data_IF_163846863458
#
_entry.id   IF_163846863458
#
_cell.length_a   1.000
_cell.length_b   1.000
_cell.length_c   1.000
_cell.angle_alpha   90.00
_cell.angle_beta   90.00
_cell.angle_gamma   90.00
#
_symmetry.space_group_name_H-M   'P 1'
#
loop_
_entity.id
_entity.type
_entity.pdbx_description
1 polymer ?
#
# COMPACT_ATOMS: atom_id res chain seq x y z
N UNK A 1 24.87 -4.96 -11.19
CA UNK A 1 24.74 -6.57 -12.19
C UNK A 1 24.72 -7.34 -11.09
N UNK A 2 23.40 -8.49 -10.86
CA UNK A 2 24.24 -9.08 -9.81
C UNK A 2 23.96 -10.43 -11.22
N UNK A 3 24.42 -11.62 -10.79
CA UNK A 3 24.90 -12.75 -10.95
C UNK A 3 24.98 -13.87 -10.13
N UNK A 4 24.42 -15.39 -10.33
CA UNK A 4 24.25 -16.40 -9.54
C UNK A 4 24.19 -17.79 -10.61
N UNK A 5 24.80 -18.46 -9.95
CA UNK A 5 24.48 -19.54 -11.26
C UNK A 5 23.65 -20.57 -10.35
N UNK A 6 22.04 -20.25 -10.82
CA UNK A 6 21.26 -21.33 -10.73
C UNK A 6 20.79 -22.68 -10.99
N UNK A 7 21.88 -23.25 -12.19
CA UNK A 7 21.76 -24.64 -12.33
C UNK A 7 23.49 -25.02 -11.89
N UNK A 8 22.34 -26.32 -11.08
CA UNK A 8 24.14 -27.42 -10.87
C UNK A 8 24.65 -27.63 -11.74
N UNK A 9 25.50 -27.10 -12.86
CA UNK A 9 26.38 -27.65 -13.76
C UNK A 9 27.56 -28.99 -13.57
N UNK A 10 27.24 -29.77 -14.43
CA UNK A 10 28.16 -30.83 -14.07
C UNK A 10 29.54 -30.35 -14.33
N UNK A 11 30.75 -31.58 -13.92
CA UNK A 11 32.08 -30.61 -13.83
C UNK A 11 32.57 -30.35 -15.08
N UNK A 12 32.33 -30.93 -16.18
CA UNK A 12 32.49 -30.89 -17.57
C UNK A 12 31.69 -29.61 -18.65
N UNK A 13 30.84 -28.78 -17.69
CA UNK A 13 30.14 -27.95 -18.06
C UNK A 13 30.47 -26.77 -17.22
N UNK A 14 30.22 -25.49 -17.63
CA UNK A 14 30.78 -24.53 -17.46
C UNK A 14 30.00 -22.81 -18.13
N UNK A 15 29.50 -22.19 -17.39
CA UNK A 15 29.13 -20.59 -17.63
C UNK A 15 30.46 -19.21 -17.24
N UNK A 16 30.95 -19.15 -18.19
CA UNK A 16 32.30 -18.42 -17.94
C UNK A 16 31.62 -17.07 -19.51
N UNK A 17 31.68 -15.94 -19.13
CA UNK A 17 31.57 -14.52 -19.58
C UNK A 17 32.14 -13.46 -19.34
N UNK A 18 31.96 -12.58 -20.10
CA UNK A 18 32.89 -11.32 -20.14
C UNK A 18 31.47 -10.45 -20.56
N UNK A 19 31.31 -9.21 -19.65
CA UNK A 19 30.54 -8.07 -19.71
C UNK A 19 31.35 -7.10 -20.66
N UNK A 20 31.13 -6.23 -21.27
CA UNK A 20 31.44 -5.03 -21.88
C UNK A 20 30.26 -4.14 -21.78
N UNK A 21 30.85 -2.71 -21.79
CA UNK A 21 29.77 -1.20 -21.52
C UNK A 21 30.89 -1.29 -22.76
N UNK A 22 30.08 0.19 -23.70
CA UNK A 22 29.74 0.67 -25.26
C UNK A 22 30.73 -0.18 -25.60
N UNK A 23 31.01 -1.50 -25.99
CA UNK A 23 31.86 -2.33 -26.54
C UNK A 23 33.34 -2.16 -25.92
N UNK A 24 33.58 -1.49 -24.95
CA UNK A 24 35.03 -1.82 -24.65
C UNK A 24 34.78 -2.67 -23.51
N UNK A 25 35.91 -3.50 -22.97
CA UNK A 25 35.79 -4.78 -21.77
C UNK A 25 35.79 -4.16 -20.44
N UNK A 26 35.02 -4.51 -19.78
CA UNK A 26 34.41 -4.19 -18.45
C UNK A 26 34.81 -4.75 -17.46
N UNK A 27 34.83 -6.25 -17.44
CA UNK A 27 34.77 -7.57 -16.22
C UNK A 27 34.68 -8.87 -17.28
N UNK A 28 35.60 -9.69 -16.19
CA UNK A 28 35.48 -11.17 -16.87
C UNK A 28 37.18 -11.72 -16.77
N UNK A 29 37.55 -13.21 -17.20
CA UNK A 29 35.84 -13.83 -17.78
C UNK A 29 35.75 -14.01 -16.58
N UNK A 30 34.17 -14.23 -16.42
CA UNK A 30 33.53 -14.79 -15.15
C UNK A 30 32.73 -15.69 -14.93
N UNK A 31 32.66 -16.90 -13.64
CA UNK A 31 31.98 -17.70 -13.73
C UNK A 31 31.34 -18.09 -12.73
N UNK A 32 29.75 -17.40 -12.29
CA UNK A 32 29.05 -17.69 -11.25
C UNK A 32 29.27 -18.91 -10.47
N UNK A 33 29.12 -18.92 -9.45
CA UNK A 33 29.08 -19.84 -8.48
C UNK A 33 27.57 -20.40 -7.97
N UNK A 34 27.59 -21.60 -7.88
CA UNK A 34 26.34 -22.27 -7.55
C UNK A 34 25.65 -21.68 -6.34
N UNK A 35 24.22 -20.76 -6.25
CA UNK A 35 23.78 -19.83 -5.68
C UNK A 35 24.49 -19.38 -4.71
N UNK A 36 25.15 -18.99 -5.23
CA UNK A 36 26.11 -17.52 -4.53
C UNK A 36 25.95 -16.33 -5.76
N UNK A 37 25.75 -15.17 -4.81
CA UNK A 37 25.24 -13.94 -5.45
C UNK A 37 26.25 -13.21 -5.84
N UNK A 38 27.00 -12.52 -7.22
CA UNK A 38 27.83 -11.93 -7.35
C UNK A 38 27.38 -10.48 -7.43
N UNK A 39 28.34 -9.34 -7.23
CA UNK A 39 27.50 -8.15 -8.01
C UNK A 39 28.61 -7.19 -8.18
N UNK A 40 28.41 -6.75 -10.25
CA UNK A 40 29.32 -5.86 -10.77
C UNK A 40 28.33 -4.61 -10.86
N UNK A 41 29.15 -3.78 -10.29
CA UNK A 41 28.60 -2.06 -10.41
C UNK A 41 29.76 -1.01 -10.87
N UNK A 42 29.06 -0.01 -11.05
CA UNK A 42 30.31 0.89 -11.55
C UNK A 42 29.89 2.34 -10.14
N UNK A 43 31.28 2.64 -9.89
CA UNK A 43 31.51 3.41 -8.56
C UNK A 43 31.49 4.45 -9.20
N UNK A 44 31.62 4.97 -11.00
CA UNK A 44 31.37 6.95 -11.13
C UNK A 44 29.62 6.76 -11.92
N UNK A 45 29.35 8.10 -12.05
CA UNK A 45 28.29 7.90 -12.69
C UNK A 45 28.30 7.97 -13.88
N UNK A 46 27.57 7.15 -15.23
CA UNK A 46 27.35 7.26 -16.15
C UNK A 46 26.83 8.38 -16.91
N UNK A 47 27.68 8.77 -18.07
CA UNK A 47 27.02 9.99 -19.02
C UNK A 47 26.72 10.28 -20.53
N UNK A 48 25.82 10.62 -20.43
CA UNK A 48 25.02 10.18 -22.07
C UNK A 48 23.91 9.62 -21.49
N UNK A 49 23.04 9.45 -22.99
CA UNK A 49 21.99 9.17 -23.23
C UNK A 49 21.60 7.63 -23.53
N UNK A 50 22.54 7.67 -23.52
CA UNK A 50 23.01 5.88 -24.22
C UNK A 50 23.91 4.65 -23.67
N UNK A 51 23.23 3.70 -23.29
CA UNK A 51 24.14 3.22 -22.62
C UNK A 51 23.91 1.37 -22.64
N UNK A 52 25.24 1.07 -23.54
CA UNK A 52 25.03 -0.47 -23.88
C UNK A 52 25.88 -1.14 -23.13
N UNK A 53 25.53 -2.20 -22.39
CA UNK A 53 25.69 -3.44 -22.15
C UNK A 53 25.67 -4.65 -22.49
N UNK A 54 26.78 -5.81 -22.88
CA UNK A 54 27.03 -6.82 -23.50
C UNK A 54 27.15 -7.96 -22.55
N UNK A 55 26.57 -9.16 -22.37
CA UNK A 55 27.43 -10.12 -22.08
C UNK A 55 27.72 -11.13 -22.87
N UNK A 56 28.41 -11.96 -22.85
CA UNK A 56 28.68 -12.57 -24.11
C UNK A 56 29.75 -13.82 -23.37
N UNK A 57 28.99 -14.99 -24.00
CA UNK A 57 29.78 -16.08 -23.72
C UNK A 57 31.72 -16.31 -24.16
N UNK A 58 32.74 -16.76 -23.22
CA UNK A 58 33.52 -16.95 -24.28
C UNK A 58 33.94 -18.44 -24.54
N UNK A 59 34.43 -18.17 -25.22
CA UNK A 59 34.69 -19.31 -26.38
C UNK A 59 34.86 -21.13 -25.46
N UNK A 60 35.67 -20.94 -24.77
CA UNK A 60 35.01 -22.09 -23.95
C UNK A 60 34.09 -22.56 -22.74
N UNK A 61 33.21 -21.26 -23.03
CA UNK A 61 32.11 -22.00 -22.31
C UNK A 61 30.81 -22.76 -23.04
N UNK A 62 30.68 -23.68 -22.33
CA UNK A 62 29.42 -24.47 -22.71
C UNK A 62 27.83 -23.92 -22.44
N UNK A 63 27.94 -22.78 -21.56
CA UNK A 63 26.78 -22.63 -21.35
C UNK A 63 26.35 -21.00 -21.53
N UNK A 64 25.81 -20.42 -22.21
CA UNK A 64 25.30 -19.08 -22.44
C UNK A 64 25.07 -18.41 -21.23
N UNK A 65 25.53 -16.73 -21.19
CA UNK A 65 25.74 -16.00 -20.06
C UNK A 65 24.46 -15.96 -19.33
N UNK A 66 23.93 -15.73 -18.50
CA UNK A 66 22.59 -15.63 -17.29
C UNK A 66 23.10 -14.20 -16.66
N UNK A 67 22.13 -12.77 -17.09
CA UNK A 67 21.98 -11.81 -16.14
C UNK A 67 20.60 -12.03 -15.78
N UNK A 68 21.46 -12.39 -14.03
CA UNK A 68 19.85 -12.50 -12.83
C UNK A 68 19.36 -11.29 -12.80
N UNK A 69 20.17 -10.31 -12.01
CA UNK A 69 19.04 -8.99 -12.00
C UNK A 69 20.37 -7.63 -12.60
N UNK A 70 19.28 -7.20 -12.94
CA UNK A 70 19.95 -5.59 -13.22
C UNK A 70 19.62 -4.25 -12.08
N UNK A 71 20.40 -3.47 -11.78
CA UNK A 71 19.82 -2.03 -10.71
C UNK A 71 20.40 -0.82 -11.81
N UNK A 72 19.55 0.05 -11.89
CA UNK A 72 20.07 1.17 -12.36
C UNK A 72 19.59 2.73 -11.44
N UNK A 73 20.77 3.32 -10.85
CA UNK A 73 20.60 4.26 -10.28
C UNK A 73 20.55 5.31 -11.07
N UNK A 74 19.90 6.32 -10.94
CA UNK A 74 19.67 7.10 -11.88
C UNK A 74 19.30 8.69 -10.93
N UNK A 75 20.77 9.35 -11.00
CA UNK A 75 20.61 10.88 -10.17
C UNK A 75 19.32 12.14 -10.92
N UNK A 76 18.22 12.19 -9.88
CA UNK A 76 17.36 13.26 -10.02
C UNK A 76 17.86 14.43 -9.38
N UNK A 77 18.01 15.20 -10.36
CA UNK A 77 18.55 16.62 -9.61
C UNK A 77 16.87 17.60 -9.51
N UNK A 78 16.65 17.62 -8.37
CA UNK A 78 15.37 18.37 -7.72
C UNK A 78 15.77 20.08 -7.99
N UNK A 79 15.21 21.00 -8.49
CA UNK A 79 15.28 22.29 -8.40
C UNK A 79 14.81 22.52 -7.55
N UNK A 80 13.64 21.68 -6.30
CA UNK A 80 13.10 22.05 -4.99
C UNK A 80 14.38 22.08 -4.05
N UNK A 81 15.01 23.28 -2.87
CA UNK A 81 15.28 22.67 -1.62
C UNK A 81 14.93 21.75 -1.16
N UNK A 82 15.77 20.98 -0.26
CA UNK A 82 15.65 20.21 0.76
C UNK A 82 14.54 20.54 1.97
N UNK A 83 13.62 19.61 2.47
CA UNK A 83 13.27 19.84 3.44
C UNK A 83 13.96 20.40 4.66
N UNK A 84 13.86 21.17 5.79
CA UNK A 84 14.48 21.80 6.70
C UNK A 84 15.07 20.32 7.92
N UNK A 85 16.07 20.62 8.02
CA UNK A 85 16.94 19.07 8.21
C UNK A 85 16.18 18.47 9.60
N UNK A 86 15.70 19.82 10.31
CA UNK A 86 15.07 19.50 12.21
C UNK A 86 14.13 18.54 11.63
N UNK A 87 12.88 19.02 10.81
CA UNK A 87 11.97 18.13 10.68
C UNK A 87 12.30 16.99 10.09
N UNK A 88 13.09 16.62 9.07
CA UNK A 88 13.86 15.12 8.85
C UNK A 88 14.17 14.78 9.62
N UNK A 89 15.13 15.29 10.68
CA UNK A 89 15.75 14.47 11.94
C UNK A 89 14.78 13.72 12.75
N UNK A 90 13.39 14.78 13.05
CA UNK A 90 12.35 14.56 13.72
C UNK A 90 11.53 13.39 13.34
N UNK A 91 11.49 13.44 11.84
CA UNK A 91 10.27 11.97 11.21
C UNK A 91 11.39 10.86 10.93
N UNK A 92 12.68 11.08 10.99
CA UNK A 92 13.44 9.94 10.82
C UNK A 92 14.37 8.82 11.98
N UNK A 93 13.81 10.07 13.03
CA UNK A 93 13.68 9.47 14.64
C UNK A 93 12.21 8.54 14.81
N UNK A 94 10.96 9.34 14.55
CA UNK A 94 9.78 8.55 14.17
C UNK A 94 9.65 7.53 14.00
N UNK A 95 10.41 7.68 12.49
CA UNK A 95 10.53 6.04 11.87
C UNK A 95 11.44 4.95 12.10
N UNK A 96 12.22 5.13 12.61
CA UNK A 96 12.62 4.54 13.93
C UNK A 96 12.25 3.61 14.91
N UNK A 97 11.84 4.77 16.07
CA UNK A 97 11.64 4.73 16.93
C UNK A 97 10.05 3.10 16.90
N UNK A 98 9.05 3.57 15.50
CA UNK A 98 8.34 3.02 15.95
C UNK A 98 8.13 2.10 14.68
N UNK A 99 9.41 1.85 13.83
CA UNK A 99 9.28 0.49 13.22
C UNK A 99 8.55 0.67 11.93
N UNK A 100 8.08 2.19 11.59
CA UNK A 100 7.02 2.60 10.36
C UNK A 100 7.93 2.02 9.49
N UNK A 101 7.09 0.69 8.47
CA UNK A 101 7.52 0.19 7.17
C UNK A 101 6.73 1.08 5.82
N UNK A 102 6.90 2.11 5.99
CA UNK A 102 6.23 3.04 4.97
C UNK A 102 7.72 3.22 3.81
N UNK A 103 7.43 3.89 2.97
CA UNK A 103 8.41 4.00 1.72
C UNK A 103 8.84 5.35 1.77
N UNK A 104 9.37 5.64 3.44
CA UNK A 104 9.93 6.82 4.21
C UNK A 104 11.30 6.75 3.19
N UNK A 105 11.60 7.32 2.37
CA UNK A 105 13.19 6.95 1.77
C UNK A 105 13.23 8.56 1.20
N UNK A 106 14.69 8.93 1.41
CA UNK A 106 14.82 10.19 0.61
C UNK A 106 14.39 11.23 1.55
N UNK A 107 14.13 12.46 0.65
CA UNK A 107 13.85 14.12 1.26
C UNK A 107 12.19 13.57 1.59
N UNK A 108 11.79 13.77 3.03
CA UNK A 108 10.31 14.02 3.27
C UNK A 108 9.25 14.82 2.17
N UNK A 109 9.72 15.72 2.05
CA UNK A 109 8.95 17.05 1.47
C UNK A 109 9.13 17.47 -0.04
N UNK A 110 9.49 16.14 -0.77
CA UNK A 110 9.56 16.33 -1.97
C UNK A 110 8.41 15.91 -2.71
N UNK A 111 7.93 16.99 -3.39
CA UNK A 111 6.46 17.32 -4.03
C UNK A 111 6.06 16.00 -5.00
N UNK A 112 7.19 15.13 -5.74
CA UNK A 112 7.17 14.20 -6.93
C UNK A 112 6.73 12.76 -6.00
N UNK A 113 7.87 12.75 -5.08
CA UNK A 113 7.94 11.78 -3.97
C UNK A 113 7.68 12.06 -2.45
N UNK A 114 6.48 13.03 -2.50
CA UNK A 114 5.98 13.52 -1.03
C UNK A 114 5.68 11.88 -0.34
N UNK A 115 6.22 11.82 1.16
CA UNK A 115 6.18 10.88 1.94
C UNK A 115 4.40 10.44 2.55
N UNK A 116 4.18 9.36 2.63
CA UNK A 116 2.70 8.80 2.51
C UNK A 116 2.20 9.41 3.95
N UNK A 117 1.33 10.09 3.96
CA UNK A 117 0.89 10.78 5.55
C UNK A 117 1.39 12.30 5.55
N UNK A 118 2.29 12.51 5.27
CA UNK A 118 2.70 13.70 5.45
C UNK A 118 2.53 14.86 4.19
N UNK A 119 2.29 16.25 4.88
CA UNK A 119 1.80 17.60 4.42
C UNK A 119 2.79 18.47 4.61
N UNK A 120 3.68 18.79 3.72
CA UNK A 120 4.58 19.84 3.45
C UNK A 120 4.39 21.24 3.05
N UNK A 121 4.53 22.31 3.94
CA UNK A 121 4.39 24.23 2.94
C UNK A 121 5.62 24.37 2.06
N UNK A 122 5.52 24.75 1.32
CA UNK A 122 5.76 24.78 -0.33
C UNK A 122 6.19 26.69 -0.47
N UNK A 123 5.36 26.96 0.40
CA UNK A 123 5.00 29.09 0.15
C UNK A 123 6.50 29.26 0.21
N UNK A 124 6.90 30.04 -0.71
CA UNK A 124 8.11 30.63 -1.06
C UNK A 124 8.98 31.60 0.20
N UNK A 125 7.69 31.60 1.70
CA UNK A 125 8.14 32.67 2.65
C UNK A 125 9.16 32.04 3.87
N UNK A 126 9.13 30.24 3.36
CA UNK A 126 10.51 29.76 4.00
C UNK A 126 11.86 29.59 3.37
N UNK A 127 12.79 29.04 3.70
CA UNK A 127 14.26 28.76 2.95
C UNK A 127 14.22 27.21 2.23
N UNK A 128 13.29 26.38 3.43
CA UNK A 128 13.20 25.22 3.06
C UNK A 128 11.80 24.78 3.28
N UNK A 129 10.93 23.81 2.38
CA UNK A 129 9.93 23.00 3.08
C UNK A 129 9.70 22.49 4.40
N UNK A 130 8.64 22.58 5.12
CA UNK A 130 8.42 22.59 6.76
C UNK A 130 7.32 21.39 6.61
N UNK A 131 7.31 20.35 7.30
CA UNK A 131 6.63 19.94 7.36
C UNK A 131 5.20 20.18 8.50
N UNK A 132 4.45 20.62 7.83
CA UNK A 132 3.14 21.01 8.55
C UNK A 132 2.06 20.12 9.19
N UNK A 133 2.21 19.01 8.88
CA UNK A 133 0.92 17.94 9.48
C UNK A 133 1.51 17.03 8.93
N UNK A 134 0.88 15.20 10.02
CA UNK A 134 0.62 13.97 9.96
C UNK A 134 -0.88 14.19 8.88
N UNK A 135 -0.88 14.11 8.01
CA UNK A 135 -2.41 14.31 7.70
C UNK A 135 -3.18 13.05 6.88
N UNK A 136 -4.47 13.05 7.63
CA UNK A 136 -5.61 12.15 6.98
C UNK A 136 -6.32 13.25 6.12
N UNK A 137 -6.70 12.36 4.79
CA UNK A 137 -7.08 12.89 3.64
C UNK A 137 -8.56 12.36 3.83
N UNK A 138 -10.28 12.65 4.07
CA UNK A 138 -11.04 12.49 3.92
C UNK A 138 -11.71 12.66 2.83
N UNK A 139 -12.27 12.10 2.16
CA UNK A 139 -13.26 11.34 1.96
C UNK A 139 -12.71 9.66 1.37
N UNK A 140 -11.62 9.60 0.82
CA UNK A 140 -11.94 8.37 0.18
C UNK A 140 -9.98 8.05 0.58
N UNK A 141 -9.67 7.27 2.22
CA UNK A 141 -8.75 6.62 2.27
C UNK A 141 -7.27 6.82 2.01
N UNK A 142 -6.32 7.98 2.75
CA UNK A 142 -5.72 7.40 3.23
C UNK A 142 -5.30 7.61 4.61
N UNK A 143 -4.43 6.64 4.83
CA UNK A 143 -3.68 6.40 6.07
C UNK A 143 -3.07 6.86 6.96
N UNK A 144 -3.23 7.98 7.80
CA UNK A 144 -2.83 8.83 8.60
C UNK A 144 -1.64 8.23 9.14
N UNK A 145 -1.32 8.48 10.28
CA UNK A 145 -0.14 7.92 11.62
C UNK A 145 -1.53 6.81 12.08
N UNK A 146 -2.67 7.64 12.46
CA UNK A 146 -3.59 6.91 13.01
C UNK A 146 -4.01 6.11 12.52
N UNK A 147 -4.25 4.48 13.27
CA UNK A 147 -4.15 3.36 13.04
C UNK A 147 -3.42 2.46 12.62
N UNK A 148 -2.08 2.78 13.19
CA UNK A 148 -0.76 2.17 12.68
C UNK A 148 -0.10 1.08 13.79
N UNK A 149 -0.87 1.15 14.54
CA UNK A 149 -0.51 0.21 15.74
C UNK A 149 0.66 0.66 16.50
N UNK A 150 1.06 1.86 16.83
CA UNK A 150 2.17 2.60 17.16
C UNK A 150 1.80 2.17 18.56
N UNK A 151 3.19 1.79 19.34
CA UNK A 151 2.84 1.50 20.96
C UNK A 151 4.06 2.34 21.53
N UNK A 152 4.46 2.12 23.07
CA UNK A 152 5.00 2.95 23.82
C UNK A 152 4.71 4.53 24.02
N UNK A 153 5.53 5.56 24.28
CA UNK A 153 5.19 6.60 24.46
C UNK A 153 5.27 7.72 23.34
N UNK A 154 4.15 8.84 23.28
CA UNK A 154 4.66 9.94 22.43
C UNK A 154 6.36 10.67 22.48
N UNK A 155 7.29 10.48 21.53
CA UNK A 155 8.16 10.83 21.54
C UNK A 155 8.72 12.33 21.87
N UNK A 156 9.57 12.85 22.50
CA UNK A 156 10.10 14.03 22.34
C UNK A 156 10.38 15.08 20.79
N UNK A 157 11.05 14.20 20.10
CA UNK A 157 11.28 14.31 18.64
C UNK A 157 10.29 15.22 18.13
N UNK A 158 9.15 14.80 18.27
CA UNK A 158 7.70 15.55 17.79
C UNK A 158 8.21 17.76 18.04
N UNK A 159 8.67 17.63 19.33
CA UNK A 159 8.95 19.14 18.86
C UNK A 159 9.43 19.79 18.91
N UNK A 160 10.76 19.47 17.60
CA UNK A 160 11.37 19.77 16.82
C UNK A 160 10.61 20.17 15.54
N UNK A 161 9.33 19.84 15.33
CA UNK A 161 8.16 19.97 13.88
C UNK A 161 7.51 21.30 14.54
N UNK A 162 8.31 22.58 14.82
CA UNK A 162 7.68 23.91 15.10
C UNK A 162 6.87 24.30 14.03
N UNK A 163 6.67 24.05 12.97
CA UNK A 163 5.15 23.99 11.73
C UNK A 163 4.26 23.45 11.96
N UNK A 164 4.37 22.61 12.68
CA UNK A 164 3.24 21.59 12.55
C UNK A 164 2.03 22.00 13.07
N UNK A 165 0.99 22.36 12.41
CA UNK A 165 -0.68 22.75 12.13
C UNK A 165 -1.34 21.64 12.90
N UNK A 166 -1.72 20.27 12.25
CA UNK A 166 -2.17 19.03 12.68
C UNK A 166 -1.61 17.89 12.73
N UNK A 167 -1.19 17.53 14.39
CA UNK A 167 -1.14 16.47 14.47
C UNK A 167 -2.28 15.21 14.99
N UNK A 168 -2.15 14.34 14.09
CA UNK A 168 -3.50 13.09 14.70
C UNK A 168 -2.65 12.02 14.58
N UNK A 169 -2.52 11.50 16.04
CA UNK A 169 -2.34 10.38 16.52
C UNK A 169 -3.01 9.11 17.11
N UNK A 170 -4.68 9.71 16.77
CA UNK A 170 -5.46 8.40 17.10
C UNK A 170 -5.36 7.24 17.08
N UNK A 171 -5.95 6.61 17.62
CA UNK A 171 -6.32 4.87 16.82
C UNK A 171 -5.02 4.28 17.07
N UNK A 172 -4.40 4.59 17.98
CA UNK A 172 -2.65 3.45 18.11
C UNK A 172 -2.90 3.09 19.54
N UNK A 173 -1.64 2.25 19.87
CA UNK A 173 -1.82 1.61 21.30
C UNK A 173 -0.73 2.98 22.15
N UNK A 174 -0.65 3.70 21.89
CA UNK A 174 0.19 5.28 22.63
C UNK A 174 0.12 5.08 24.18
N UNK A 175 1.17 5.01 24.90
CA UNK A 175 1.00 4.82 26.53
C UNK A 175 1.67 5.71 27.36
N UNK A 176 1.90 6.26 28.70
CA UNK A 176 2.08 7.34 29.30
C UNK A 176 1.11 7.97 29.44
N UNK A 177 1.84 9.65 29.71
CA UNK A 177 1.49 10.94 29.80
C UNK A 177 1.04 11.51 28.81
N UNK A 178 0.44 12.13 28.25
CA UNK A 178 0.53 13.37 27.68
C UNK A 178 1.45 14.53 27.58
N UNK A 179 2.43 14.43 26.61
CA UNK A 179 4.31 15.26 27.11
C UNK A 179 3.34 16.78 26.55
N UNK A 180 3.83 17.40 27.41
CA UNK A 180 3.58 18.71 28.13
C UNK A 180 4.74 19.94 27.14
N UNK A 181 5.53 19.41 26.16
CA UNK A 181 6.31 19.94 24.72
C UNK A 181 5.13 20.08 23.76
N UNK A 182 3.99 19.70 24.00
CA UNK A 182 2.83 19.50 22.59
C UNK A 182 2.12 20.97 22.84
N UNK A 183 2.20 21.74 24.17
CA UNK A 183 1.64 22.68 24.02
C UNK A 183 2.41 24.40 23.97
N UNK A 184 3.64 23.54 23.96
CA UNK A 184 4.96 24.62 23.14
C UNK A 184 4.99 24.77 22.04
N UNK A 185 4.33 23.68 21.08
CA UNK A 185 4.25 23.94 19.60
C UNK A 185 3.92 25.28 19.67
N UNK A 186 4.28 26.23 18.43
CA UNK A 186 3.74 27.12 17.97
C UNK A 186 2.60 27.37 17.05
N UNK A 187 2.38 26.76 16.15
CA UNK A 187 1.73 26.51 14.62
C UNK A 187 0.69 25.85 15.44
N UNK A 188 0.61 24.67 16.44
CA UNK A 188 -0.73 23.35 16.20
C UNK A 188 -1.66 24.31 16.82
N UNK A 189 -2.76 23.76 15.75
CA UNK A 189 -3.96 23.59 15.59
C UNK A 189 -5.00 22.55 16.03
N UNK A 190 -4.16 21.53 15.59
CA UNK A 190 -5.12 20.72 15.54
C UNK A 190 -4.08 19.69 16.05
N UNK A 191 -4.87 18.65 17.56
CA UNK A 191 -4.18 17.98 18.30
C UNK A 191 -5.40 16.86 18.58
N UNK A 192 -4.66 15.73 18.13
CA UNK A 192 -6.01 14.43 17.78
C UNK A 192 -5.12 13.37 18.66
N UNK A 193 -5.82 12.66 19.67
CA UNK A 193 -4.95 12.07 20.58
C UNK A 193 -5.80 10.44 21.15
N UNK A 194 -7.22 10.96 20.81
CA UNK A 194 -8.13 9.89 19.98
C UNK A 194 -8.11 8.66 20.69
N UNK A 195 -8.54 7.51 21.24
CA UNK A 195 -8.35 6.16 21.07
C UNK A 195 -7.02 5.09 21.18
N UNK A 196 -6.42 5.60 21.90
CA UNK A 196 -5.20 5.06 22.75
C UNK A 196 -4.99 4.67 24.19
N UNK A 197 -4.00 4.38 24.85
CA UNK A 197 -3.65 4.29 26.35
C UNK A 197 -2.83 5.51 27.29
N UNK A 198 -3.57 6.74 26.67
CA UNK A 198 -2.38 7.43 27.52
C UNK A 198 -3.35 7.54 29.31
N UNK A 199 -2.51 8.12 29.49
CA UNK A 199 -3.18 7.92 31.27
C UNK A 199 -2.48 9.68 32.02
N UNK A 200 -2.90 9.98 33.03
CA UNK A 200 -2.82 10.97 33.62
C UNK A 200 -3.60 12.16 33.61
N UNK A 201 -2.93 13.29 34.04
CA UNK A 201 -3.67 14.33 33.80
C UNK A 201 -3.46 15.43 32.57
N UNK A 202 -4.03 15.46 31.47
CA UNK A 202 -3.81 16.56 30.45
C UNK A 202 -3.20 17.51 30.64
N UNK A 203 -1.88 18.26 30.27
CA UNK A 203 -1.16 19.22 30.46
C UNK A 203 -1.71 20.89 30.87
N UNK A 204 -2.47 21.43 31.72
CA UNK A 204 -3.04 22.52 31.82
C UNK A 204 -2.65 23.40 30.60
N UNK A 205 -1.57 23.75 30.29
CA UNK A 205 -0.92 24.93 29.09
C UNK A 205 -2.29 24.01 27.69
N UNK A 206 -1.82 22.94 27.54
CA UNK A 206 -2.83 22.53 26.19
C UNK A 206 -4.33 22.82 26.68
N UNK A 207 -4.88 22.43 27.84
CA UNK A 207 -6.24 22.66 28.21
C UNK A 207 -6.32 24.01 28.25
N UNK A 208 -5.58 24.80 28.46
CA UNK A 208 -6.32 26.45 28.38
C UNK A 208 -5.84 26.79 26.91
N UNK A 209 -4.99 26.26 26.21
CA UNK A 209 -5.20 26.66 24.61
C UNK A 209 -6.60 26.00 23.66
N UNK A 210 -7.05 25.23 24.42
CA UNK A 210 -8.35 24.72 24.07
C UNK A 210 -9.31 25.57 24.65
N UNK A 211 -9.62 25.73 25.80
CA UNK A 211 -10.52 26.99 26.56
C UNK A 211 -10.49 27.82 25.48
N UNK A 212 -9.50 28.88 25.19
CA UNK A 212 -8.87 29.73 24.21
C UNK A 212 -9.72 29.69 22.89
N UNK A 213 -9.75 28.29 21.96
CA UNK A 213 -10.81 28.43 21.05
C UNK A 213 -8.90 28.47 20.01
N UNK A 214 -7.72 28.46 20.69
CA UNK A 214 -6.63 28.15 19.76
C UNK A 214 -6.08 27.23 19.10
N UNK A 215 -6.54 26.10 20.11
CA UNK A 215 -6.39 24.49 19.83
C UNK A 215 -7.58 23.72 19.62
N UNK A 216 -7.84 23.13 18.85
CA UNK A 216 -8.95 21.98 18.91
C UNK A 216 -7.96 20.30 19.27
N UNK A 217 -8.76 20.40 20.44
CA UNK A 217 -7.96 19.14 21.43
C UNK A 217 -8.99 17.88 21.66
N UNK A 218 -8.80 16.94 20.47
CA UNK A 218 -9.55 15.49 21.16
C UNK A 218 -8.67 14.52 21.49
N UNK A 219 -9.35 13.72 22.85
CA UNK A 219 -8.24 12.80 23.79
C UNK A 219 -9.62 11.95 24.35
N UNK A 220 -10.63 11.65 24.25
CA UNK A 220 -11.38 10.62 24.28
C UNK A 220 -11.10 9.33 23.74
N UNK A 221 -11.70 8.42 24.48
CA UNK A 221 -11.17 6.57 23.99
C UNK A 221 -10.02 6.68 24.80
N UNK A 222 -9.04 7.41 25.67
CA UNK A 222 -8.21 7.17 26.84
C UNK A 222 -8.59 6.87 27.97
N UNK A 223 -8.29 5.59 28.23
CA UNK A 223 -9.69 4.64 29.52
C UNK A 223 -9.01 5.47 30.63
N UNK A 224 -7.80 5.91 30.85
CA UNK A 224 -6.58 5.82 32.20
C UNK A 224 -6.46 7.69 32.04
N UNK A 225 -6.96 8.29 31.05
CA UNK A 225 -6.69 9.69 30.97
C UNK A 225 -7.78 10.55 31.68
N UNK A 226 -7.13 11.63 32.48
CA UNK A 226 -7.97 12.76 33.90
C UNK A 226 -7.98 13.66 32.51
N UNK A 227 -9.56 13.73 31.95
CA UNK A 227 -10.23 14.36 31.03
C UNK A 227 -10.74 15.83 31.51
N UNK A 228 -10.51 17.16 31.50
CA UNK A 228 -11.17 17.82 31.64
C UNK A 228 -12.26 18.22 30.63
N UNK A 229 -11.99 17.84 29.35
CA UNK A 229 -12.78 18.17 28.18
C UNK A 229 -14.18 16.85 28.31
N UNK A 230 -15.29 17.81 27.90
CA UNK A 230 -16.08 16.33 28.90
C UNK A 230 -16.16 15.33 26.73
N UNK A 231 -16.03 14.02 27.03
CA UNK A 231 -16.18 13.33 26.32
C UNK A 231 -17.63 12.95 26.75
N UNK A 232 -18.47 13.24 25.19
CA UNK A 232 -19.60 12.79 25.12
C UNK A 232 -19.41 10.79 25.21
N UNK A 233 -19.60 10.31 26.02
CA UNK A 233 -19.74 9.14 26.07
C UNK A 233 -21.49 8.35 25.19
N UNK A 234 -21.57 8.19 23.84
CA UNK A 234 -22.03 7.79 23.55
C UNK A 234 -21.46 5.92 23.41
N UNK A 235 -21.37 5.21 24.49
CA UNK A 235 -21.37 4.22 24.52
C UNK A 235 -22.36 3.14 24.49
N UNK A 236 -22.84 2.93 23.45
CA UNK A 236 -24.27 1.87 23.67
C UNK A 236 -23.71 0.15 23.94
N UNK A 237 -23.41 0.27 25.11
CA UNK A 237 -23.26 -1.14 26.05
C UNK A 237 -25.11 -1.37 25.75
N UNK A 238 -24.81 -2.85 24.62
CA UNK A 238 -26.12 -3.20 24.80
C UNK A 238 -26.22 -3.67 26.11
N UNK A 239 -26.75 -3.36 26.54
CA UNK A 239 -27.60 -4.34 27.79
C UNK A 239 -29.14 -4.61 27.34
N UNK A 240 -29.26 -5.88 26.82
CA UNK A 240 -30.10 -5.92 26.91
C UNK A 240 -31.45 -6.07 27.84
N UNK A 241 -32.32 -5.13 27.33
CA UNK A 241 -33.75 -5.07 27.96
C UNK A 241 -34.74 -5.16 27.13
N UNK A 242 -35.61 -6.20 27.68
CA UNK A 242 -36.76 -6.34 26.56
C UNK A 242 -37.87 -4.75 26.63
N UNK A 243 -38.74 -4.29 25.58
CA UNK A 243 -40.05 -4.26 25.69
C UNK A 243 -40.58 -3.90 24.39
N UNK A 244 -41.83 -4.69 24.27
CA UNK A 244 -42.99 -5.01 23.43
C UNK A 244 -43.74 -3.57 22.70
N UNK A 245 -43.58 -3.96 21.14
CA UNK A 245 -44.76 -3.76 20.22
C UNK A 245 -45.71 -2.86 20.78
N UNK A 246 -45.99 -1.48 20.04
CA UNK A 246 -47.28 -0.73 19.76
C UNK A 246 -47.22 0.01 18.49
N UNK A 247 -47.56 -0.57 17.93
CA UNK A 247 -48.09 -0.10 16.51
C UNK A 247 -48.92 1.09 15.99
N UNK A 248 -48.56 2.26 15.34
CA UNK A 248 -48.97 2.96 14.13
C UNK A 248 -50.10 3.59 14.51
N UNK A 249 -50.51 4.81 14.11
CA UNK A 249 -50.95 5.36 12.69
C UNK A 249 -50.55 6.36 12.18
N UNK A 250 -49.53 6.69 11.07
CA UNK A 250 -49.93 6.94 9.46
C UNK A 250 -50.51 8.22 9.54
N UNK A 251 -50.10 8.89 8.85
CA UNK A 251 -50.34 9.79 7.72
C UNK A 251 -49.50 11.02 7.61
N UNK A 252 -48.61 10.65 6.48
CA UNK A 252 -47.59 11.05 5.45
C UNK A 252 -46.93 10.74 4.82
N UNK A 253 -47.31 9.15 4.31
CA UNK A 253 -46.30 8.58 3.75
C UNK A 253 -46.82 8.25 2.32
N UNK A 254 -48.49 8.94 1.61
CA UNK A 254 -47.90 8.93 0.08
C UNK A 254 -47.41 9.57 -0.90
N UNK A 255 -47.52 11.33 -0.23
CA UNK A 255 -46.50 11.99 -1.03
C UNK A 255 -44.85 11.59 -1.97
N UNK A 256 -44.24 10.97 -0.90
CA UNK A 256 -42.78 10.22 -1.03
C UNK A 256 -43.21 8.97 -2.25
N UNK A 257 -44.35 8.33 -1.68
CA UNK A 257 -44.60 7.14 -2.61
C UNK A 257 -44.25 7.36 -4.31
N UNK A 258 -45.62 8.62 -4.39
CA UNK A 258 -45.92 9.29 -5.47
C UNK A 258 -44.78 8.95 -6.71
N UNK A 259 -43.43 10.47 -5.47
CA UNK A 259 -42.81 10.95 -6.30
C UNK A 259 -41.07 9.88 -6.35
N UNK A 260 -41.40 9.26 -5.83
CA UNK A 260 -40.47 7.80 -5.71
C UNK A 260 -40.43 7.15 -6.91
N UNK A 261 -41.99 7.05 -7.39
CA UNK A 261 -42.01 6.00 -8.66
C UNK A 261 -41.95 6.92 -9.78
N UNK A 262 -42.39 8.41 -9.87
CA UNK A 262 -42.16 8.63 -10.92
C UNK A 262 -40.86 8.90 -11.67
N UNK A 263 -39.77 9.50 -10.41
CA UNK A 263 -38.26 8.87 -10.59
C UNK A 263 -37.70 7.69 -10.96
N UNK A 264 -38.37 6.86 -10.74
CA UNK A 264 -37.94 5.37 -11.11
C UNK A 264 -38.58 5.34 -12.25
N UNK A 265 -39.67 5.50 -12.99
CA UNK A 265 -40.26 5.30 -13.83
C UNK A 265 -38.92 6.75 -15.00
N UNK A 266 -38.81 7.69 -14.82
CA UNK A 266 -38.01 8.39 -15.65
C UNK A 266 -36.60 7.94 -15.59
N UNK A 267 -36.42 7.30 -14.27
CA UNK A 267 -35.25 6.67 -14.51
C UNK A 267 -34.63 5.47 -15.53
N UNK A 268 -35.53 4.55 -15.41
CA UNK A 268 -35.85 3.14 -16.61
C UNK A 268 -36.53 3.63 -18.11
N UNK A 269 -36.56 4.63 -18.11
CA UNK A 269 -37.23 5.44 -19.49
C UNK A 269 -35.62 5.88 -20.23
N UNK A 270 -34.67 6.73 -19.24
CA UNK A 270 -33.08 6.56 -19.54
C UNK A 270 -32.39 5.21 -19.93
N UNK A 271 -32.61 4.75 -19.16
CA UNK A 271 -31.39 3.46 -19.23
C UNK A 271 -32.18 2.23 -20.79
N UNK A 272 -33.44 2.57 -20.59
CA UNK A 272 -34.26 1.89 -22.09
C UNK A 272 -33.47 2.59 -23.21
N UNK A 273 -33.49 3.85 -23.63
CA UNK A 273 -33.28 4.59 -24.44
C UNK A 273 -31.24 4.45 -24.59
N UNK A 274 -30.60 4.12 -23.29
CA UNK A 274 -29.15 3.91 -23.87
C UNK A 274 -28.89 2.47 -23.93
N UNK A 275 -29.74 1.33 -23.38
CA UNK A 275 -29.41 0.11 -24.18
C UNK A 275 -30.10 -0.20 -26.06
N UNK A 276 -31.26 0.77 -26.08
CA UNK A 276 -31.21 0.26 -27.82
C UNK A 276 -29.98 1.30 -28.72
N UNK A 277 -28.93 2.14 -28.19
CA UNK A 277 -27.60 2.44 -28.92
C UNK A 277 -26.80 1.51 -28.57
N UNK A 278 -26.60 0.67 -27.98
CA UNK A 278 -25.63 -1.18 -27.88
C UNK A 278 -25.93 -1.93 -27.95
N UNK A 279 -27.41 -2.25 -28.12
CA UNK A 279 -27.58 -2.94 -29.59
C UNK A 279 -27.31 -3.05 -30.84
N UNK A 280 -27.01 -2.08 -31.10
CA UNK A 280 -26.58 -2.47 -33.04
C UNK A 280 -25.65 -2.30 -33.62
N UNK A 281 -24.24 -2.94 -32.37
CA UNK A 281 -22.93 -2.83 -33.04
C UNK A 281 -22.23 -4.35 -32.43
N UNK A 282 -23.22 -5.25 -32.56
CA UNK A 282 -22.48 -6.60 -32.15
C UNK A 282 -23.36 -7.81 -32.98
N UNK A 283 -23.24 -7.67 -34.79
CA UNK A 283 -22.95 -8.98 -35.48
C UNK A 283 -21.87 -8.87 -36.40
N UNK A 284 -21.95 -10.47 -36.73
CA UNK A 284 -20.43 -10.84 -36.89
C UNK A 284 -18.98 -11.01 -36.15
N UNK A 285 -18.92 -11.94 -35.78
CA UNK A 285 -17.92 -13.58 -36.21
C UNK A 285 -18.18 -14.95 -35.65
N UNK A 286 -17.92 -16.06 -36.30
CA UNK A 286 -18.23 -16.75 -36.29
C UNK A 286 -17.03 -18.02 -35.03
N UNK A 287 -17.06 -18.90 -35.00
CA UNK A 287 -16.68 -19.73 -33.75
C UNK A 287 -15.36 -19.66 -33.55
N UNK A 288 -13.87 -19.52 -32.84
CA UNK A 288 -13.13 -20.17 -32.18
C UNK A 288 -12.80 -19.87 -30.76
N UNK A 289 -12.30 -21.15 -29.71
CA UNK A 289 -12.28 -20.76 -28.57
C UNK A 289 -11.84 -20.00 -27.74
N UNK A 290 -12.21 -19.51 -26.35
CA UNK A 290 -11.05 -18.96 -25.69
C UNK A 290 -10.39 -17.61 -25.62
N UNK A 291 -11.42 -16.87 -24.80
CA UNK A 291 -10.87 -15.75 -24.19
C UNK A 291 -11.80 -15.37 -23.05
N UNK A 292 -11.56 -15.53 -21.57
CA UNK A 292 -12.08 -14.78 -20.37
C UNK A 292 -11.57 -15.09 -19.17
N UNK A 293 -10.82 -13.83 -19.37
CA UNK A 293 -9.62 -12.92 -18.78
C UNK A 293 -10.32 -12.65 -16.93
N UNK A 294 -11.88 -12.35 -16.96
CA UNK A 294 -12.24 -12.01 -15.73
C UNK A 294 -13.44 -13.34 -15.50
N UNK A 295 -13.34 -13.21 -13.83
CA UNK A 295 -14.00 -14.63 -13.36
C UNK A 295 -15.10 -13.10 -11.79
N UNK A 296 -16.11 -13.82 -11.75
CA UNK A 296 -16.90 -13.51 -11.06
C UNK A 296 -16.72 -14.24 -9.49
N UNK A 297 -17.17 -13.56 -8.73
CA UNK A 297 -16.88 -13.89 -6.85
C UNK A 297 -17.14 -15.11 -6.70
N UNK A 298 -18.69 -15.56 -7.09
CA UNK A 298 -19.08 -16.94 -6.84
C UNK A 298 -18.65 -17.73 -7.94
N UNK A 299 -17.81 -17.92 -9.07
CA UNK A 299 -16.89 -18.76 -9.72
C UNK A 299 -15.48 -19.12 -8.86
N UNK A 300 -15.15 -17.91 -7.67
CA UNK A 300 -13.99 -18.10 -7.47
C UNK A 300 -14.41 -18.81 -5.86
N UNK A 301 -15.62 -18.70 -5.81
CA UNK A 301 -15.87 -19.65 -4.28
C UNK A 301 -15.97 -20.92 -4.70
N UNK A 302 -16.39 -21.53 -6.15
CA UNK A 302 -16.38 -22.72 -6.57
C UNK A 302 -14.91 -23.36 -7.03
N UNK A 303 -14.15 -22.34 -7.62
CA UNK A 303 -12.67 -22.71 -8.24
C UNK A 303 -11.89 -23.17 -6.61
N UNK A 304 -12.37 -22.66 -5.36
CA UNK A 304 -11.51 -22.61 -4.26
C UNK A 304 -11.92 -23.49 -3.58
N UNK A 305 -13.62 -24.05 -3.68
CA UNK A 305 -14.07 -24.95 -2.71
C UNK A 305 -14.28 -23.87 -1.41
N UNK A 306 -15.30 -23.10 -1.68
CA UNK A 306 -15.35 -21.99 -0.51
C UNK A 306 -13.85 -21.67 0.50
N UNK A 307 -13.09 -21.27 -0.30
CA UNK A 307 -11.68 -21.20 0.52
C UNK A 307 -11.15 -22.46 1.83
N UNK A 308 -11.48 -23.43 1.07
CA UNK A 308 -11.47 -24.34 2.49
C UNK A 308 -9.54 -25.00 1.95
N UNK A 309 -8.27 -24.74 1.65
CA UNK A 309 -7.37 -24.91 1.84
C UNK A 309 -6.40 -23.44 1.32
N UNK A 310 -5.47 -23.11 2.35
CA UNK A 310 -5.19 -22.19 2.30
C UNK A 310 -3.45 -22.27 1.57
N UNK A 311 -3.03 -22.28 0.84
CA UNK A 311 -1.28 -22.10 0.68
C UNK A 311 -0.47 -20.96 0.69
N UNK A 312 -1.01 -19.88 1.37
CA UNK A 312 -0.08 -19.07 1.90
C UNK A 312 -0.89 -17.58 2.35
N UNK A 313 -0.56 -17.11 3.54
CA UNK A 313 -0.90 -15.32 4.14
C UNK A 313 0.09 -14.99 4.37
N UNK A 314 -0.25 -13.62 4.07
CA UNK A 314 0.58 -12.45 4.15
C UNK A 314 0.27 -11.41 4.31
N UNK A 315 0.91 -9.78 4.01
CA UNK A 315 0.61 -8.63 4.56
C UNK A 315 -0.12 -8.01 3.10
N UNK A 316 -0.46 -8.97 1.46
CA UNK A 316 -0.69 -9.19 0.46
C UNK A 316 -2.26 -9.80 0.63
N UNK A 317 -2.41 -10.77 1.67
CA UNK A 317 -3.93 -11.11 1.70
C UNK A 317 -3.58 -12.75 1.11
N UNK A 318 -4.30 -13.47 1.33
CA UNK A 318 -4.25 -15.00 0.96
C UNK A 318 -4.54 -15.73 -0.17
N UNK A 319 -3.53 -17.06 -0.24
CA UNK A 319 -3.57 -17.39 -1.35
C UNK A 319 -4.03 -18.81 -0.93
N UNK A 320 -5.28 -19.26 -1.62
CA UNK A 320 -5.66 -20.18 -1.81
C UNK A 320 -5.67 -21.61 -2.87
N UNK A 321 -5.28 -22.85 -2.52
CA UNK A 321 -5.34 -23.71 -3.89
C UNK A 321 -6.74 -23.76 -4.47
N UNK A 322 -7.11 -24.11 -5.56
CA UNK A 322 -8.70 -24.64 -6.05
C UNK A 322 -8.31 -24.53 -7.48
N UNK A 323 -9.32 -24.82 -8.50
CA UNK A 323 -9.58 -25.66 -9.54
C UNK A 323 -10.47 -25.12 -10.49
N UNK A 324 -9.67 -25.52 -11.64
CA UNK A 324 -10.50 -24.69 -12.97
C UNK A 324 -10.66 -25.55 -14.06
N UNK A 325 -11.79 -26.59 -13.98
CA UNK A 325 -12.11 -27.75 -14.77
C UNK A 325 -11.41 -28.54 -14.12
N UNK A 326 -10.11 -29.33 -15.11
CA UNK A 326 -8.85 -29.95 -14.15
C UNK A 326 -7.56 -29.43 -14.05
N UNK A 327 -7.46 -28.26 -14.13
CA UNK A 327 -6.16 -27.73 -13.98
C UNK A 327 -6.19 -27.26 -12.19
N UNK A 328 -5.10 -27.44 -12.03
CA UNK A 328 -4.92 -26.49 -10.43
C UNK A 328 -4.25 -25.39 -10.83
N UNK A 329 -5.24 -24.42 -9.68
CA UNK A 329 -4.99 -22.91 -9.88
C UNK A 329 -4.67 -22.53 -8.50
N UNK A 330 -4.02 -21.35 -8.16
CA UNK A 330 -3.43 -20.73 -6.92
C UNK A 330 -4.52 -19.16 -6.88
N UNK A 331 -5.34 -19.15 -5.90
CA UNK A 331 -6.40 -18.03 -5.79
C UNK A 331 -5.59 -16.82 -4.98
N UNK A 332 -5.28 -15.91 -5.55
CA UNK A 332 -4.87 -14.89 -4.29
C UNK A 332 -5.97 -14.25 -4.43
N UNK A 333 -6.77 -13.71 -3.04
CA UNK A 333 -7.48 -12.90 -2.53
C UNK A 333 -6.59 -11.77 -1.68
N UNK A 334 -7.11 -10.61 -2.30
CA UNK A 334 -6.45 -9.28 -1.81
C UNK A 334 -7.34 -8.86 -0.46
N UNK A 335 -6.33 -8.10 0.37
CA UNK A 335 -6.83 -7.97 1.69
C UNK A 335 -7.18 -6.79 1.25
N UNK A 336 -8.59 -6.30 1.82
CA UNK A 336 -9.45 -4.99 1.77
C UNK A 336 -8.70 -3.63 2.73
N UNK A 337 -7.45 -4.36 3.09
CA UNK A 337 -6.55 -3.27 4.25
C UNK A 337 -5.18 -3.01 3.67
N UNK A 338 -5.10 -3.05 2.29
CA UNK A 338 -3.96 -3.15 1.52
C UNK A 338 -4.10 -2.38 0.61
N UNK A 339 -4.20 -0.79 1.08
CA UNK A 339 -4.33 0.40 0.38
C UNK A 339 -3.56 0.10 -1.42
N UNK A 340 -1.97 -0.32 -1.12
CA UNK A 340 -1.66 -1.08 -1.73
C UNK A 340 -2.10 -2.39 -3.02
N UNK A 341 -3.15 -2.70 -2.27
CA UNK A 341 -3.51 -4.02 -3.50
C UNK A 341 -4.22 -3.68 -3.98
N UNK A 342 -4.76 -2.82 -4.57
CA UNK A 342 -5.65 -2.15 -5.81
C UNK A 342 -4.76 -2.09 -7.08
N UNK A 343 -3.71 -0.74 -6.76
CA UNK A 343 -2.76 -0.41 -7.24
C UNK A 343 -1.49 -1.56 -7.92
N UNK A 344 -1.34 -2.22 -6.71
CA UNK A 344 -0.83 -3.40 -7.36
C UNK A 344 -1.62 -4.62 -7.91
N UNK A 345 -2.74 -4.94 -7.71
CA UNK A 345 -3.54 -5.57 -8.74
C UNK A 345 -3.68 -5.47 -10.40
N UNK A 346 -3.81 -3.81 -10.07
CA UNK A 346 -4.14 -2.87 -11.71
C UNK A 346 -2.45 -3.07 -12.19
N UNK A 347 -1.85 -3.09 -11.63
CA UNK A 347 -0.33 -3.53 -11.89
C UNK A 347 -0.02 -4.67 -12.59
N UNK A 348 -0.34 -5.67 -11.58
CA UNK A 348 -0.34 -6.98 -11.82
C UNK A 348 -1.07 -7.54 -13.00
N UNK A 349 -2.36 -7.31 -12.89
CA UNK A 349 -3.04 -7.60 -14.46
C UNK A 349 -2.78 -6.79 -15.51
N UNK A 350 -2.36 -5.66 -15.69
CA UNK A 350 -2.11 -4.68 -16.74
C UNK A 350 -0.73 -5.42 -17.59
N UNK A 351 0.62 -5.76 -16.56
CA UNK A 351 1.72 -5.89 -16.66
C UNK A 351 1.55 -7.86 -17.26
N UNK A 352 1.08 -8.65 -16.45
CA UNK A 352 1.55 -9.94 -16.10
C UNK A 352 0.32 -10.53 -17.56
N UNK A 353 -0.56 -10.02 -17.56
CA UNK A 353 -2.26 -10.83 -18.54
C UNK A 353 -1.04 -10.56 -20.29
N UNK A 354 -0.16 -10.46 -20.52
CA UNK A 354 0.16 -10.06 -21.54
C UNK A 354 1.68 -11.07 -21.51
N UNK A 355 2.43 -10.68 -20.25
CA UNK A 355 3.70 -11.59 -20.60
C UNK A 355 3.49 -13.50 -19.95
N UNK A 356 4.09 -13.86 -20.93
CA UNK A 356 4.31 -14.96 -21.11
C UNK A 356 6.14 -15.81 -21.07
N UNK A 357 6.59 -16.36 -19.76
CA UNK A 357 7.62 -16.79 -19.90
C UNK A 357 7.96 -17.74 -19.42
N UNK A 358 8.69 -19.03 -19.48
CA UNK A 358 8.70 -20.35 -18.52
C UNK A 358 9.27 -20.28 -17.20
N UNK A 359 10.34 -18.88 -16.72
CA UNK A 359 10.40 -19.05 -14.96
C UNK A 359 9.53 -17.68 -14.43
N UNK A 360 8.71 -17.06 -14.79
CA UNK A 360 7.43 -16.61 -14.38
C UNK A 360 6.06 -17.27 -14.43
N UNK A 361 5.39 -16.69 -13.05
CA UNK A 361 4.44 -17.65 -12.71
C UNK A 361 3.50 -17.18 -13.61
N UNK A 362 2.51 -18.08 -14.40
CA UNK A 362 1.50 -17.80 -15.74
C UNK A 362 0.45 -17.12 -14.68
N UNK A 363 -0.23 -15.95 -14.93
CA UNK A 363 -1.80 -15.37 -14.34
C UNK A 363 -2.74 -15.47 -15.47
N UNK A 364 -3.52 -16.63 -15.20
CA UNK A 364 -4.63 -17.08 -15.74
C UNK A 364 -6.28 -16.20 -15.84
N UNK A 365 -6.14 -15.20 -14.83
CA UNK A 365 -7.13 -14.41 -14.90
C UNK A 365 -7.32 -13.72 -13.73
N UNK A 366 -8.31 -12.90 -13.20
CA UNK A 366 -8.35 -12.06 -12.05
C UNK A 366 -10.07 -12.40 -11.97
N UNK A 367 -10.40 -11.66 -10.91
CA UNK A 367 -11.71 -11.23 -10.04
C UNK A 367 -12.08 -9.87 -9.32
N UNK A 368 -12.21 -8.65 -10.17
CA UNK A 368 -12.78 -8.04 -9.51
C UNK A 368 -14.65 -7.64 -9.16
N UNK A 369 -14.87 -7.90 -8.03
CA UNK A 369 -16.43 -7.48 -8.02
C UNK A 369 -16.54 -5.96 -7.18
N UNK A 370 -15.69 -5.46 -7.19
CA UNK A 370 -15.68 -4.24 -6.05
C UNK A 370 -15.48 -4.60 -4.59
N UNK A 371 -15.67 -5.24 -4.22
CA UNK A 371 -15.41 -5.34 -2.75
C UNK A 371 -14.57 -6.54 -2.69
N UNK A 372 -14.69 -7.51 -3.74
CA UNK A 372 -13.63 -8.87 -3.52
C UNK A 372 -12.77 -8.79 -4.89
N UNK A 373 -11.65 -8.04 -4.65
CA UNK A 373 -10.53 -9.13 -6.01
C UNK A 373 -9.49 -9.84 -5.52
N UNK A 374 -9.02 -10.47 -6.55
CA UNK A 374 -8.46 -11.69 -6.69
C UNK A 374 -8.24 -12.08 -7.77
N UNK A 375 -7.00 -12.64 -7.71
CA UNK A 375 -5.77 -12.63 -9.21
C UNK A 375 -5.53 -14.41 -8.67
N UNK A 376 -5.81 -15.09 -10.48
CA UNK A 376 -5.83 -16.67 -10.69
C UNK A 376 -4.37 -16.63 -11.05
N UNK A 377 -3.59 -17.81 -10.48
CA UNK A 377 -2.36 -18.18 -11.19
C UNK A 377 -2.37 -19.74 -11.18
N UNK A 378 -1.69 -19.65 -12.20
CA UNK A 378 -1.14 -21.67 -11.99
C UNK A 378 -0.74 -21.68 -10.79
N UNK A 379 -1.05 -23.12 -10.48
CA UNK A 379 -0.14 -23.47 -8.88
C UNK A 379 0.81 -24.22 -9.13
N UNK A 380 1.86 -23.90 -8.19
CA UNK A 380 3.62 -24.10 -8.47
C UNK A 380 3.58 -25.57 -7.28
N UNK A 381 3.59 -26.71 -7.71
CA UNK A 381 3.30 -27.82 -6.79
C UNK A 381 4.34 -27.42 -5.76
N UNK A 382 5.91 -26.90 -5.53
CA UNK A 382 6.56 -27.35 -4.84
C UNK A 382 6.76 -26.07 -3.74
N UNK A 383 6.18 -25.68 -3.64
CA UNK A 383 5.89 -24.44 -2.92
C UNK A 383 6.57 -23.15 -3.29
N UNK A 384 6.96 -22.16 -2.29
CA UNK A 384 8.01 -21.07 -1.81
C UNK A 384 9.61 -21.69 -1.89
N UNK A 385 10.66 -20.69 -2.30
CA UNK A 385 11.81 -20.67 -2.02
C UNK A 385 11.93 -20.85 -0.70
N UNK A 386 11.34 -20.09 0.75
CA UNK A 386 11.70 -19.99 1.53
C UNK A 386 11.42 -21.16 2.34
N UNK A 387 10.30 -21.83 2.18
CA UNK A 387 10.26 -23.14 2.83
C UNK A 387 11.30 -24.20 2.77
N UNK A 388 11.91 -24.52 1.74
CA UNK A 388 12.76 -24.87 1.36
C UNK A 388 14.41 -24.76 1.93
N UNK A 389 14.79 -23.94 2.29
CA UNK A 389 15.60 -23.08 2.35
C UNK A 389 15.83 -23.42 3.90
N UNK A 390 14.15 -22.95 4.83
CA UNK A 390 14.41 -22.55 6.01
C UNK A 390 14.43 -24.01 7.04
N UNK A 391 14.81 -25.25 6.50
CA UNK A 391 15.42 -26.22 7.22
C UNK A 391 14.00 -27.19 8.18
#
# INVERSE_FOLDING_TARGET
MHFAELELLKAHQSRIFNISYNEEYWAGPYAPRYLETETFYGTSGLMGGHHRFSIYAVDNSTHPPILNAYEVYIVKRFLQSEANQNDIDAVTILKSTYWIKRNWQGDPCTREYLWEGLNCSYDGNYDAPRIISFQVLTEDAIRNLSSSGLTAEIPPSISELTMIQNLDLSNNNFTGLVPEFLSKLPNLRVLNLEKNNLKGPVPVALVAKWKQGILSLSVCGNQDLIVPVPCNSTTKEKKKENSNLVVIPVAASVGIFVLLLTVAAVCWGHRRKKQNMIAKYTDQKGPLASSKQEFTYSEILRITNNFERVIGKGGFGAVYHGYIGHTQVAVKMLSPSALQGHQQFLAEVNLLIGVHHKNLTKLIGHCNDGTNTGLIYEYMANGNLKAHISG
#
